data_IF_339547102743
#
_entry.id   IF_339547102743
#
_cell.length_a   1.000
_cell.length_b   1.000
_cell.length_c   1.000
_cell.angle_alpha   90.00
_cell.angle_beta   90.00
_cell.angle_gamma   90.00
#
_symmetry.space_group_name_H-M   'P 1'
#
loop_
_entity.id
_entity.type
_entity.pdbx_description
1 polymer ?
#
# COMPACT_ATOMS: atom_id res chain seq x y z
N UNK A 1 -3.26 67.62 -29.98
CA UNK A 1 -2.24 67.37 -31.08
C UNK A 1 -2.23 65.41 -30.53
N UNK A 2 -3.63 64.65 -31.40
CA UNK A 2 -3.51 63.11 -30.53
C UNK A 2 -2.24 63.01 -31.80
N UNK A 3 -1.28 62.12 -31.40
CA UNK A 3 -0.18 61.49 -32.23
C UNK A 3 -0.87 60.60 -33.08
N UNK A 4 -0.88 59.91 -34.36
CA UNK A 4 -1.38 58.86 -34.77
C UNK A 4 -0.27 58.33 -35.05
N UNK A 5 -1.29 56.69 -33.73
CA UNK A 5 -0.13 55.69 -33.07
C UNK A 5 0.26 54.73 -34.50
N UNK A 6 1.37 54.36 -34.88
CA UNK A 6 2.17 54.11 -35.99
C UNK A 6 1.52 52.20 -35.96
N UNK A 7 0.57 51.60 -36.52
CA UNK A 7 -0.06 50.52 -36.39
C UNK A 7 1.39 49.11 -36.83
N UNK A 8 1.97 49.83 -37.38
CA UNK A 8 3.66 49.46 -38.23
C UNK A 8 4.60 49.20 -36.71
N UNK A 9 4.77 49.88 -36.34
CA UNK A 9 5.36 50.18 -35.39
C UNK A 9 5.29 49.41 -34.20
N UNK A 10 3.77 49.09 -33.66
CA UNK A 10 3.27 48.39 -32.80
C UNK A 10 3.34 46.75 -33.11
N UNK A 11 3.03 46.21 -34.81
CA UNK A 11 3.41 45.36 -35.26
C UNK A 11 4.74 44.48 -35.11
N UNK A 12 5.82 45.38 -35.30
CA UNK A 12 7.30 45.18 -35.54
C UNK A 12 7.72 45.22 -33.65
N UNK A 13 7.33 46.05 -32.64
CA UNK A 13 7.01 45.40 -31.05
C UNK A 13 6.98 44.44 -30.77
N UNK A 14 4.94 44.51 -30.96
CA UNK A 14 4.91 42.61 -30.64
C UNK A 14 5.81 41.87 -31.41
N UNK A 15 6.23 41.66 -32.66
CA UNK A 15 7.23 40.70 -32.88
C UNK A 15 8.63 40.58 -32.34
N UNK A 16 9.25 41.45 -32.11
CA UNK A 16 9.94 41.66 -31.22
C UNK A 16 10.01 41.10 -30.00
N UNK A 17 8.79 41.68 -28.99
CA UNK A 17 8.97 40.97 -28.05
C UNK A 17 8.30 39.81 -27.76
N UNK A 18 7.02 39.28 -28.55
CA UNK A 18 7.10 37.80 -29.12
C UNK A 18 8.03 36.84 -29.21
N UNK A 19 9.62 37.44 -30.07
CA UNK A 19 10.71 36.63 -30.31
C UNK A 19 11.71 36.90 -29.29
N UNK A 20 11.56 37.43 -27.74
CA UNK A 20 12.00 37.84 -26.84
C UNK A 20 11.42 36.53 -25.68
N UNK A 21 10.22 36.51 -25.75
CA UNK A 21 9.60 35.58 -24.80
C UNK A 21 9.72 34.19 -25.30
N UNK A 22 10.16 33.68 -26.93
CA UNK A 22 10.23 32.89 -27.66
C UNK A 22 11.71 31.99 -27.01
N UNK A 23 12.63 32.70 -26.95
CA UNK A 23 13.87 32.72 -26.78
C UNK A 23 14.29 31.98 -25.16
N UNK A 24 13.55 32.77 -24.05
CA UNK A 24 13.39 32.38 -23.07
C UNK A 24 12.91 31.32 -22.24
N UNK A 25 11.78 31.10 -23.57
CA UNK A 25 10.82 29.78 -23.12
C UNK A 25 11.92 28.61 -23.69
N UNK A 26 12.51 28.71 -24.51
CA UNK A 26 13.73 27.41 -25.40
C UNK A 26 14.36 27.08 -24.37
N UNK A 27 15.15 28.50 -23.98
CA UNK A 27 16.48 27.99 -22.93
C UNK A 27 15.67 27.28 -21.64
N UNK A 28 14.89 27.54 -21.22
CA UNK A 28 14.08 26.94 -19.67
C UNK A 28 14.16 25.65 -20.17
N UNK A 29 13.38 25.44 -21.49
CA UNK A 29 12.59 24.28 -21.95
C UNK A 29 14.13 23.00 -22.12
N UNK A 30 15.05 23.41 -22.88
CA UNK A 30 16.26 23.10 -22.91
C UNK A 30 16.82 22.44 -21.27
N UNK A 31 16.87 23.18 -20.64
CA UNK A 31 17.48 23.16 -18.86
C UNK A 31 16.66 22.39 -18.53
N UNK A 32 15.59 22.74 -18.78
CA UNK A 32 14.19 20.93 -18.28
C UNK A 32 15.28 19.85 -17.90
N UNK A 33 15.36 19.65 -19.42
CA UNK A 33 15.19 18.27 -20.47
C UNK A 33 16.53 18.01 -19.87
N UNK A 34 17.49 18.78 -19.72
CA UNK A 34 18.98 18.67 -19.65
C UNK A 34 18.85 18.08 -17.67
N UNK A 35 18.55 19.05 -17.08
CA UNK A 35 18.62 18.18 -15.41
C UNK A 35 17.43 17.39 -15.27
N UNK A 36 16.56 16.90 -16.03
CA UNK A 36 15.65 15.75 -15.78
C UNK A 36 16.77 14.19 -16.17
N UNK A 37 17.11 14.83 -17.54
CA UNK A 37 18.09 13.72 -17.78
C UNK A 37 19.18 13.29 -16.65
N UNK A 38 19.77 13.98 -16.32
CA UNK A 38 21.48 14.40 -15.08
C UNK A 38 20.36 13.24 -14.11
N UNK A 39 19.26 14.21 -13.64
CA UNK A 39 18.62 13.14 -12.64
C UNK A 39 17.76 12.14 -12.72
N UNK A 40 17.36 11.23 -14.14
CA UNK A 40 17.26 10.10 -14.15
C UNK A 40 18.39 9.11 -14.23
N UNK A 41 19.98 9.60 -14.88
CA UNK A 41 20.98 9.09 -15.11
C UNK A 41 21.78 8.84 -13.43
N UNK A 42 21.52 9.76 -12.64
CA UNK A 42 21.90 9.24 -10.91
C UNK A 42 21.12 8.60 -10.62
N UNK A 43 19.62 8.49 -10.46
CA UNK A 43 18.48 7.69 -9.84
C UNK A 43 18.69 6.42 -10.72
N UNK A 44 19.23 6.05 -12.26
CA UNK A 44 19.44 4.53 -12.50
C UNK A 44 20.32 3.77 -11.98
N UNK A 45 21.90 4.94 -11.01
CA UNK A 45 22.88 4.85 -10.45
C UNK A 45 22.60 4.28 -9.38
N UNK A 46 21.46 4.76 -8.58
CA UNK A 46 21.47 4.59 -7.19
C UNK A 46 21.74 5.91 -6.27
N UNK A 47 22.51 6.62 -6.65
CA UNK A 47 22.67 7.90 -6.55
C UNK A 47 21.62 8.90 -5.97
N UNK A 48 20.90 8.32 -5.48
CA UNK A 48 19.20 9.40 -5.07
C UNK A 48 19.71 10.81 -4.22
N UNK A 49 20.48 11.31 -3.96
CA UNK A 49 21.01 12.63 -2.95
C UNK A 49 21.28 13.48 -4.31
N UNK A 50 22.23 12.95 -5.12
CA UNK A 50 22.46 13.94 -6.42
C UNK A 50 21.10 14.01 -7.11
N UNK A 51 20.45 12.78 -7.37
CA UNK A 51 19.25 12.87 -8.60
C UNK A 51 18.20 14.00 -7.92
N UNK A 52 18.34 14.34 -6.12
CA UNK A 52 17.10 15.10 -5.68
C UNK A 52 17.24 16.49 -6.22
N UNK A 53 18.85 17.13 -6.17
CA UNK A 53 19.32 17.93 -6.71
C UNK A 53 18.81 18.26 -7.70
N UNK A 54 19.29 17.66 -9.17
CA UNK A 54 18.82 17.78 -10.29
C UNK A 54 17.43 17.68 -10.14
N UNK A 55 16.59 16.68 -9.77
CA UNK A 55 15.07 17.05 -9.85
C UNK A 55 14.37 18.29 -9.57
N UNK A 56 15.13 18.94 -8.59
CA UNK A 56 14.39 20.20 -7.62
C UNK A 56 14.90 21.20 -9.00
N UNK A 57 16.52 21.07 -9.57
CA UNK A 57 16.62 22.33 -10.31
C UNK A 57 15.63 21.84 -11.57
N UNK A 58 15.27 20.59 -11.85
CA UNK A 58 14.22 20.95 -12.80
C UNK A 58 12.69 21.20 -12.77
N UNK A 59 12.48 20.93 -11.60
CA UNK A 59 10.96 21.29 -10.79
C UNK A 59 10.92 22.59 -10.48
N UNK A 60 12.43 23.95 -10.52
CA UNK A 60 12.30 25.37 -10.80
C UNK A 60 12.13 25.69 -11.76
N UNK A 61 12.32 24.86 -13.02
CA UNK A 61 11.86 25.80 -14.34
C UNK A 61 11.11 25.15 -14.71
N UNK A 62 10.10 24.37 -14.35
CA UNK A 62 8.69 23.87 -14.45
C UNK A 62 8.35 23.48 -13.69
N UNK A 63 7.78 24.46 -13.04
CA UNK A 63 6.85 23.98 -11.92
C UNK A 63 5.95 22.94 -11.77
N UNK A 64 4.89 23.59 -12.96
CA UNK A 64 3.79 23.02 -13.52
C UNK A 64 3.83 21.51 -13.72
N UNK A 65 4.86 21.01 -14.05
CA UNK A 65 5.49 19.75 -15.14
C UNK A 65 5.86 18.66 -13.73
N UNK A 66 4.53 17.57 -13.96
CA UNK A 66 4.06 16.57 -12.92
C UNK A 66 5.49 15.63 -12.84
N UNK A 67 5.98 15.61 -14.13
CA UNK A 67 6.99 14.37 -14.33
C UNK A 67 8.20 14.43 -13.20
N UNK A 68 8.63 15.92 -13.03
CA UNK A 68 9.85 15.88 -11.75
C UNK A 68 9.52 16.11 -10.54
N UNK A 69 8.58 16.48 -10.27
CA UNK A 69 7.88 15.68 -8.68
C UNK A 69 7.65 14.25 -8.87
N UNK A 70 7.28 13.89 -9.86
CA UNK A 70 6.32 12.08 -9.75
C UNK A 70 7.78 11.45 -9.64
N UNK A 71 9.16 12.13 -10.59
CA UNK A 71 10.76 10.97 -10.20
C UNK A 71 11.12 11.83 -9.10
N UNK A 72 11.03 12.73 -8.80
CA UNK A 72 11.94 12.98 -7.13
C UNK A 72 10.79 11.89 -6.21
N UNK A 73 9.66 11.93 -6.02
CA UNK A 73 8.89 11.34 -5.41
C UNK A 73 9.29 9.60 -5.26
N UNK A 74 10.04 9.34 -6.89
CA UNK A 74 10.34 7.98 -6.34
C UNK A 74 11.57 7.81 -5.61
N UNK A 75 12.12 9.02 -6.09
CA UNK A 75 13.86 8.74 -5.29
C UNK A 75 13.88 9.06 -3.90
N UNK A 76 12.68 9.61 -3.21
CA UNK A 76 12.40 9.68 -2.21
C UNK A 76 11.91 7.89 -1.35
N UNK A 77 10.99 7.83 -2.42
CA UNK A 77 10.54 6.44 -1.81
C UNK A 77 11.81 5.09 -1.92
N UNK A 78 12.78 4.96 -2.71
CA UNK A 78 13.89 4.61 -2.87
C UNK A 78 14.75 4.23 -1.73
N UNK A 79 14.77 5.99 -1.37
CA UNK A 79 15.60 6.28 0.39
C UNK A 79 14.52 5.93 1.48
N UNK A 80 13.45 5.43 1.39
CA UNK A 80 12.93 5.09 2.72
C UNK A 80 12.11 6.43 3.18
N UNK A 81 12.07 7.58 2.50
CA UNK A 81 11.38 8.86 2.61
C UNK A 81 10.14 8.50 2.29
N UNK A 82 9.17 8.26 2.45
CA UNK A 82 8.14 7.89 2.50
C UNK A 82 7.17 9.50 2.66
N UNK A 83 7.67 10.25 3.56
CA UNK A 83 7.04 11.38 4.01
C UNK A 83 6.40 12.44 2.67
N UNK A 84 8.24 12.18 2.54
CA UNK A 84 8.26 13.66 0.80
C UNK A 84 8.22 12.50 -0.30
N UNK A 85 8.07 11.51 -0.24
CA UNK A 85 7.44 10.43 -1.29
C UNK A 85 5.83 11.20 -1.62
N UNK A 86 5.16 10.52 -0.10
CA UNK A 86 4.16 10.82 -0.17
C UNK A 86 3.36 12.60 -1.18
N UNK A 87 3.81 13.61 -0.36
CA UNK A 87 3.84 14.93 -0.48
C UNK A 87 3.87 15.13 -2.45
N UNK A 88 5.27 14.78 -3.30
CA UNK A 88 5.34 14.87 -4.14
C UNK A 88 4.99 14.08 -5.21
N UNK A 89 3.82 12.95 -4.94
CA UNK A 89 3.13 12.65 -5.74
C UNK A 89 1.46 13.09 -5.81
N UNK A 90 1.64 13.56 -4.70
CA UNK A 90 0.20 14.39 -4.54
C UNK A 90 0.25 15.41 -5.46
N UNK A 91 1.37 16.28 -4.72
CA UNK A 91 1.83 17.37 -5.93
C UNK A 91 1.88 17.31 -7.60
N UNK A 92 2.59 15.53 -8.05
CA UNK A 92 1.90 15.52 -9.48
C UNK A 92 0.69 15.32 -9.52
N UNK A 93 -0.13 14.54 -9.66
CA UNK A 93 -1.48 14.05 -9.03
C UNK A 93 -2.06 15.31 -9.76
N UNK A 94 -2.12 16.26 -8.68
CA UNK A 94 -3.16 17.36 -8.97
C UNK A 94 -2.80 18.21 -10.77
N UNK A 95 -1.49 18.32 -11.07
CA UNK A 95 -1.01 18.61 -12.14
C UNK A 95 -1.12 17.38 -13.39
N UNK A 96 -1.14 16.43 -13.37
CA UNK A 96 -1.56 15.22 -14.10
C UNK A 96 -2.92 15.43 -14.74
N UNK A 97 -2.92 15.39 -16.29
CA UNK A 97 -3.96 15.05 -16.79
C UNK A 97 -4.26 14.15 -17.53
N UNK A 98 -3.20 13.37 -17.78
CA UNK A 98 -3.77 11.95 -18.97
C UNK A 98 -3.93 10.90 -17.79
N UNK A 99 -5.16 10.18 -17.90
CA UNK A 99 -5.32 9.08 -17.09
C UNK A 99 -4.91 7.93 -16.46
N UNK A 100 -3.69 7.46 -17.35
CA UNK A 100 -2.88 6.80 -17.77
C UNK A 100 -1.35 7.24 -16.24
N UNK A 101 -1.31 8.26 -17.06
CA UNK A 101 -0.15 8.91 -15.59
C UNK A 101 -0.70 8.90 -14.86
N UNK A 102 -2.08 9.55 -14.40
CA UNK A 102 -2.11 9.69 -13.03
C UNK A 102 -2.66 8.44 -12.40
N UNK A 103 -3.07 6.99 -13.39
CA UNK A 103 -2.91 6.42 -12.60
C UNK A 103 -2.17 5.59 -11.99
N UNK A 104 -0.60 5.71 -12.57
CA UNK A 104 0.59 5.45 -12.09
C UNK A 104 1.11 6.07 -10.70
N UNK A 105 0.78 7.63 -10.64
CA UNK A 105 1.34 8.53 -9.54
C UNK A 105 0.21 7.79 -8.21
N UNK A 106 -1.30 7.59 -8.72
CA UNK A 106 -1.82 6.98 -7.48
C UNK A 106 -1.44 5.66 -7.03
N UNK A 107 -1.07 4.56 -7.88
CA UNK A 107 -0.31 3.59 -7.57
C UNK A 107 0.86 3.89 -6.74
N UNK A 108 1.71 4.72 -7.15
CA UNK A 108 3.06 4.82 -6.69
C UNK A 108 3.01 5.40 -5.17
N UNK A 109 2.02 6.67 -4.88
CA UNK A 109 1.36 7.02 -3.35
C UNK A 109 0.29 5.65 -2.44
N UNK A 110 0.28 4.79 -2.98
CA UNK A 110 -0.27 3.50 -2.73
C UNK A 110 0.96 2.62 -2.29
N UNK A 111 1.66 2.80 -2.92
CA UNK A 111 3.21 1.85 -2.52
C UNK A 111 3.82 2.34 -1.35
N UNK A 112 3.86 3.69 -1.64
CA UNK A 112 4.28 4.85 -0.20
C UNK A 112 3.14 4.44 0.83
N UNK A 113 2.54 3.95 0.82
CA UNK A 113 1.37 4.56 2.27
C UNK A 113 1.60 2.79 2.44
N UNK A 114 2.15 1.84 1.72
CA UNK A 114 2.23 0.46 2.09
C UNK A 114 3.36 0.17 2.68
N UNK A 115 4.14 0.81 2.60
CA UNK A 115 5.72 1.00 3.21
C UNK A 115 5.61 1.19 4.33
N UNK A 116 4.84 2.82 4.53
CA UNK A 116 4.53 3.40 5.65
C UNK A 116 3.42 2.94 6.64
N UNK A 117 3.13 1.49 6.47
CA UNK A 117 2.05 0.92 7.03
C UNK A 117 1.11 1.35 7.38
N UNK A 118 0.39 2.36 6.65
CA UNK A 118 -0.78 3.48 6.32
C UNK A 118 -1.66 2.64 5.60
N UNK A 119 -2.45 1.56 5.49
CA UNK A 119 -3.00 0.52 5.09
C UNK A 119 -4.15 1.66 4.44
N UNK A 120 -4.63 1.81 4.80
CA UNK A 120 -6.12 2.58 4.59
C UNK A 120 -6.08 3.60 3.28
N UNK A 121 -4.93 4.30 3.70
CA UNK A 121 -4.59 5.60 2.57
C UNK A 121 -4.01 4.62 1.38
N UNK A 122 -3.51 3.63 1.71
CA UNK A 122 -2.83 2.53 0.28
C UNK A 122 -4.02 2.14 -0.36
N UNK A 123 -4.81 2.10 0.64
CA UNK A 123 -6.44 1.08 0.16
C UNK A 123 -6.98 1.91 -0.92
N UNK A 124 -7.13 3.26 -0.99
CA UNK A 124 -7.80 4.74 -1.42
C UNK A 124 -6.96 5.30 -2.38
N UNK A 125 -5.59 5.07 -2.65
CA UNK A 125 -4.96 5.73 -3.28
C UNK A 125 -4.69 4.49 -4.45
N UNK A 126 -5.00 3.24 -4.05
CA UNK A 126 -5.22 2.26 -5.35
C UNK A 126 -6.51 2.00 -6.18
N UNK A 127 -7.38 2.31 -4.97
CA UNK A 127 -9.24 2.54 -5.44
C UNK A 127 -8.44 3.62 -6.48
N UNK A 128 -7.72 4.68 -6.47
CA UNK A 128 -8.12 5.71 -7.11
C UNK A 128 -7.01 5.69 -8.86
N UNK A 129 -6.31 4.96 -8.41
CA UNK A 129 -5.33 4.10 -9.42
C UNK A 129 -6.11 3.53 -10.14
N UNK A 130 -6.80 2.54 -10.13
CA UNK A 130 -7.83 1.45 -10.36
C UNK A 130 -9.45 2.61 -11.32
N UNK A 131 -9.75 3.36 -10.46
CA UNK A 131 -10.62 4.44 -11.21
C UNK A 131 -9.64 4.94 -12.65
N UNK A 132 -8.85 5.25 -12.61
CA UNK A 132 -8.23 5.88 -13.94
C UNK A 132 -7.88 4.74 -15.10
N UNK A 133 -6.92 3.49 -14.32
CA UNK A 133 -6.51 2.47 -15.37
C UNK A 133 -7.55 1.27 -14.78
N UNK A 134 -8.53 0.69 -15.05
CA UNK A 134 -9.02 -0.37 -14.56
C UNK A 134 -8.62 -2.21 -14.52
N UNK A 135 -7.56 -1.38 -15.77
CA UNK A 135 -6.81 -3.06 -16.52
C UNK A 135 -5.74 -2.83 -15.17
N UNK A 136 -4.63 -2.17 -14.67
CA UNK A 136 -3.97 -2.47 -13.76
C UNK A 136 -4.00 -3.87 -13.21
N UNK A 137 -3.10 -4.99 -13.05
CA UNK A 137 -3.56 -6.09 -12.55
C UNK A 137 -2.40 -6.16 -11.29
N UNK A 138 -1.36 -4.84 -11.24
CA UNK A 138 -0.29 -5.03 -9.81
C UNK A 138 -0.84 -4.17 -9.28
N UNK A 139 -1.92 -3.20 -9.64
CA UNK A 139 -2.34 -1.92 -8.67
C UNK A 139 -3.60 -3.16 -8.15
N UNK A 140 -4.18 -4.01 -9.04
CA UNK A 140 -5.49 -4.90 -8.20
C UNK A 140 -4.60 -5.99 -7.27
N UNK A 141 -3.85 -6.31 -7.57
CA UNK A 141 -2.63 -7.13 -6.69
C UNK A 141 -2.88 -6.68 -5.14
N UNK A 142 -2.02 -4.71 -5.60
CA UNK A 142 -1.26 -4.23 -4.16
C UNK A 142 -2.29 -4.06 -3.19
N UNK A 143 -3.72 -3.73 -3.93
CA UNK A 143 -4.93 -3.13 -3.53
C UNK A 143 -5.56 -4.57 -2.54
N UNK A 144 -5.34 -5.70 -2.94
CA UNK A 144 -5.82 -6.86 -2.77
C UNK A 144 -4.76 -7.29 -1.00
N UNK A 145 -3.59 -7.02 -1.29
CA UNK A 145 -2.49 -7.16 -0.45
C UNK A 145 -2.72 -5.90 0.92
N UNK A 146 -3.51 -4.91 0.27
CA UNK A 146 -3.38 -3.56 1.43
C UNK A 146 -4.51 -4.31 2.08
N UNK A 147 -5.78 -4.46 1.40
CA UNK A 147 -6.97 -4.86 2.61
C UNK A 147 -6.22 -6.09 3.21
N UNK A 148 -5.74 -7.21 2.98
CA UNK A 148 -4.96 -8.07 3.68
C UNK A 148 -4.61 -7.65 4.75
N UNK A 149 -3.46 -6.80 5.38
CA UNK A 149 -2.55 -6.36 5.86
C UNK A 149 -3.36 -4.90 7.09
N UNK A 150 -4.79 -4.37 6.68
CA UNK A 150 -5.33 -3.64 7.30
C UNK A 150 -5.72 -4.37 7.89
N UNK A 151 -6.63 -5.52 7.47
CA UNK A 151 -7.34 -7.04 8.54
C UNK A 151 -6.37 -7.63 9.37
N UNK A 152 -5.08 -7.57 8.76
CA UNK A 152 -4.07 -8.16 9.69
C UNK A 152 -4.04 -7.37 10.90
N UNK A 153 -3.70 -6.06 10.47
CA UNK A 153 -3.62 -5.09 11.67
C UNK A 153 -4.86 -4.75 12.88
N UNK A 154 -5.81 -5.20 12.14
CA UNK A 154 -7.41 -5.12 13.31
C UNK A 154 -7.53 -6.42 14.06
N UNK A 155 -6.95 -7.31 13.19
CA UNK A 155 -7.15 -8.75 14.20
C UNK A 155 -6.16 -8.45 15.51
N UNK A 156 -4.83 -8.01 15.27
CA UNK A 156 -3.66 -7.82 16.01
C UNK A 156 -3.94 -7.11 17.56
N UNK A 157 -4.76 -5.50 16.91
CA UNK A 157 -5.30 -4.97 17.92
C UNK A 157 -6.18 -5.46 18.82
N UNK A 158 -7.47 -6.17 18.20
CA UNK A 158 -8.77 -7.12 18.98
C UNK A 158 -8.22 -8.30 20.21
N UNK A 159 -6.70 -8.48 19.38
CA UNK A 159 -6.19 -9.46 20.83
C UNK A 159 -5.44 -8.96 22.02
N UNK A 160 -4.85 -7.70 21.66
CA UNK A 160 -4.23 -7.37 22.79
C UNK A 160 -5.16 -6.57 23.52
N UNK A 161 -6.29 -5.65 23.26
CA UNK A 161 -7.06 -5.92 24.09
C UNK A 161 -8.27 -6.65 24.62
N UNK A 162 -7.86 -8.05 24.37
CA UNK A 162 -8.79 -9.00 25.13
C UNK A 162 -7.71 -9.53 26.36
N UNK A 163 -6.60 -9.67 25.88
CA UNK A 163 -5.46 -9.87 26.68
C UNK A 163 -5.33 -9.02 28.37
N UNK A 164 -5.90 -7.48 27.86
CA UNK A 164 -5.27 -6.68 28.79
C UNK A 164 -6.68 -6.66 29.70
N UNK A 165 -8.36 -7.24 29.12
CA UNK A 165 -9.00 -6.95 29.43
C UNK A 165 -9.19 -9.06 31.34
N UNK A 166 -8.40 -9.54 30.33
CA UNK A 166 -8.10 -10.80 31.73
C UNK A 166 -6.84 -10.76 32.22
N UNK A 167 -6.52 -9.53 32.23
CA UNK A 167 -5.46 -9.19 33.35
C UNK A 167 -5.99 -7.96 34.30
N UNK A 168 -7.50 -7.43 33.58
CA UNK A 168 -7.95 -6.71 35.25
C UNK A 168 -8.70 -7.58 35.81
N UNK A 169 -9.26 -8.90 35.60
CA UNK A 169 -10.22 -9.67 35.85
C UNK A 169 -9.61 -10.80 37.34
N UNK A 170 -8.33 -10.64 37.30
CA UNK A 170 -7.42 -11.49 38.18
C UNK A 170 -6.75 -10.61 39.14
N UNK A 171 -7.40 -9.84 39.83
CA UNK A 171 -6.87 -8.67 41.03
C UNK A 171 -8.12 -8.80 42.27
N UNK A 172 -9.07 -9.50 42.04
CA UNK A 172 -10.02 -9.09 42.94
C UNK A 172 -10.93 -10.50 43.65
N UNK A 173 -9.88 -11.84 43.65
CA UNK A 173 -9.73 -12.77 44.30
C UNK A 173 -9.17 -13.55 45.14
N UNK A 174 -8.68 -12.80 46.00
CA UNK A 174 -7.31 -13.13 46.85
C UNK A 174 -7.71 -12.55 48.31
N UNK A 175 -8.93 -12.89 48.67
CA UNK A 175 -8.95 -12.90 50.30
C UNK A 175 -10.64 -13.46 50.83
N UNK A 176 -10.64 -15.16 50.69
CA UNK A 176 -11.20 -15.65 51.55
C UNK A 176 -11.16 -16.93 51.45
N UNK A 177 -10.44 -17.76 52.28
CA UNK A 177 -10.78 -19.29 52.75
C UNK A 177 -10.33 -19.79 53.72
N UNK A 178 -10.30 -19.14 55.18
CA UNK A 178 -9.62 -19.80 56.38
C UNK A 178 -10.64 -21.48 56.88
N UNK A 179 -9.51 -22.33 56.92
CA UNK A 179 -9.83 -22.97 57.99
C UNK A 179 -10.94 -24.18 58.11
N UNK A 180 -10.70 -25.58 57.42
CA UNK A 180 -10.92 -26.85 57.60
C UNK A 180 -10.28 -27.78 57.81
N UNK A 181 -9.17 -28.00 58.37
CA UNK A 181 -8.46 -29.52 59.26
C UNK A 181 -9.34 -29.58 60.32
N UNK A 182 -8.91 -31.01 61.00
CA UNK A 182 -9.10 -32.51 60.25
C UNK A 182 -9.07 -33.21 61.63
N UNK A 183 -10.22 -34.60 61.19
CA UNK A 183 -9.90 -35.31 62.55
C UNK A 183 -10.61 -36.88 61.86
N UNK A 184 -10.53 -38.16 61.21
CA UNK A 184 -10.59 -39.10 61.75
C UNK A 184 -9.49 -40.20 60.73
N UNK A 185 -8.76 -40.95 61.81
CA UNK A 185 -8.26 -41.83 61.41
C UNK A 185 -8.11 -42.94 62.25
N UNK A 186 -8.57 -43.88 61.44
CA UNK A 186 -8.77 -45.73 62.10
C UNK A 186 -9.17 -46.60 60.99
N UNK A 187 -8.03 -47.05 60.62
CA UNK A 187 -7.74 -48.79 60.55
C UNK A 187 -9.00 -49.74 60.01
N UNK A 188 -9.31 -50.79 58.97
CA UNK A 188 -8.88 -51.67 59.31
C UNK A 188 -9.08 -52.47 57.98
N UNK A 189 -7.60 -53.36 57.09
CA UNK A 189 -7.73 -55.00 56.72
C UNK A 189 -8.91 -55.75 55.25
N UNK A 190 -7.92 -55.88 54.87
CA UNK A 190 -8.03 -57.24 54.20
C UNK A 190 -8.65 -57.25 52.57
N UNK A 191 -7.92 -57.54 51.75
CA UNK A 191 -7.47 -58.55 50.97
C UNK A 191 -8.17 -58.24 49.98
N UNK A 192 -7.29 -58.87 48.49
CA UNK A 192 -7.54 -59.66 47.60
C UNK A 192 -7.89 -58.95 46.19
N UNK A 193 -7.07 -59.10 44.98
CA UNK A 193 -6.85 -59.94 43.48
C UNK A 193 -7.57 -58.98 42.96
N UNK A 194 -7.34 -58.83 41.74
CA UNK A 194 -7.34 -59.23 40.26
C UNK A 194 -7.80 -58.19 39.35
N UNK A 195 -6.69 -57.41 38.62
CA UNK A 195 -7.52 -57.61 36.93
C UNK A 195 -7.94 -56.65 36.33
N UNK A 196 -7.01 -55.66 35.44
CA UNK A 196 -7.30 -55.14 33.69
C UNK A 196 -7.80 -53.83 34.21
N UNK A 197 -6.86 -53.05 33.80
CA UNK A 197 -6.52 -52.16 32.62
C UNK A 197 -7.98 -51.09 32.30
N UNK A 198 -7.41 -49.84 31.90
CA UNK A 198 -7.02 -49.00 31.53
C UNK A 198 -6.55 -47.19 31.97
N UNK A 199 -6.11 -47.03 30.48
CA UNK A 199 -5.49 -45.66 30.13
C UNK A 199 -4.88 -44.64 31.09
N UNK A 200 -3.32 -44.40 30.35
CA UNK A 200 -2.84 -43.28 30.35
C UNK A 200 -1.82 -43.00 29.64
N UNK A 201 -1.31 -42.59 28.39
CA UNK A 201 -0.35 -41.60 28.15
C UNK A 201 0.75 -41.92 27.49
N UNK A 202 1.67 -42.02 26.54
CA UNK A 202 1.87 -40.72 25.58
C UNK A 202 2.55 -40.78 24.60
N UNK A 203 2.31 -39.67 23.62
CA UNK A 203 3.39 -39.91 22.63
C UNK A 203 3.74 -40.95 21.29
N UNK A 204 4.02 -40.90 20.07
CA UNK A 204 4.03 -39.66 19.06
C UNK A 204 4.21 -40.58 17.80
N UNK A 205 2.60 -40.42 17.38
CA UNK A 205 2.47 -40.56 15.51
C UNK A 205 3.98 -39.35 14.99
N UNK A 206 4.68 -40.63 14.08
CA UNK A 206 4.77 -41.21 12.54
C UNK A 206 4.10 -40.19 11.30
N UNK A 207 4.80 -40.13 10.70
CA UNK A 207 5.03 -40.35 9.66
C UNK A 207 5.77 -40.23 8.62
N UNK A 208 6.92 -41.09 8.01
CA UNK A 208 6.99 -41.57 6.85
C UNK A 208 7.20 -40.52 5.55
N UNK A 209 7.38 -40.23 4.54
CA UNK A 209 8.72 -40.73 3.42
C UNK A 209 7.38 -41.27 2.55
N UNK A 210 7.72 -40.83 1.18
CA UNK A 210 8.80 -40.88 0.26
C UNK A 210 8.43 -40.30 -1.03
N UNK A 211 9.62 -39.97 -1.76
CA UNK A 211 9.40 -40.06 -3.27
C UNK A 211 8.65 -39.01 -4.39
N UNK A 212 9.11 -38.43 -5.24
CA UNK A 212 10.27 -38.33 -6.43
C UNK A 212 10.57 -37.63 -6.93
N UNK A 213 11.69 -37.81 -7.99
CA UNK A 213 12.32 -37.26 -8.97
C UNK A 213 11.48 -37.23 -10.51
N UNK A 214 12.38 -36.12 -11.19
CA UNK A 214 12.13 -36.38 -13.24
C UNK A 214 10.30 -35.59 -13.80
N UNK A 215 10.65 -35.18 -14.35
CA UNK A 215 11.42 -34.79 -15.82
C UNK A 215 10.93 -33.32 -16.57
N UNK A 216 12.14 -32.52 -16.55
CA UNK A 216 12.79 -32.55 -18.02
C UNK A 216 11.32 -31.87 -19.33
N UNK A 217 12.13 -30.75 -20.00
CA UNK A 217 11.33 -30.42 -21.63
C UNK A 217 9.87 -29.47 -21.45
N UNK A 218 9.86 -28.36 -22.17
CA UNK A 218 10.90 -27.82 -23.45
C UNK A 218 11.06 -26.56 -23.97
N UNK A 219 11.25 -26.21 -24.67
CA UNK A 219 12.31 -24.98 -24.95
C UNK A 219 11.32 -24.10 -26.23
N UNK A 220 11.44 -22.96 -26.52
CA UNK A 220 11.28 -21.99 -27.38
C UNK A 220 9.52 -21.39 -26.94
N UNK A 221 9.09 -20.07 -27.44
CA UNK A 221 9.85 -19.58 -28.36
C UNK A 221 9.67 -17.83 -27.74
N UNK A 222 10.75 -17.04 -28.40
CA UNK A 222 10.40 -15.40 -28.22
C UNK A 222 9.38 -14.58 -28.83
N UNK A 223 8.78 -13.84 -28.59
CA UNK A 223 8.37 -12.06 -28.92
C UNK A 223 7.86 -11.37 -27.75
N UNK A 224 8.61 -10.76 -27.67
CA UNK A 224 8.14 -9.40 -27.41
C UNK A 224 9.61 -7.97 -26.62
N UNK A 225 10.19 -7.28 -27.46
CA UNK A 225 10.56 -6.00 -26.66
C UNK A 225 9.68 -5.27 -26.79
N UNK A 226 9.44 -4.43 -25.47
CA UNK A 226 9.80 -3.65 -25.04
C UNK A 226 9.45 -3.50 -23.24
N UNK A 227 9.71 -4.18 -22.44
CA UNK A 227 10.39 -3.83 -21.40
C UNK A 227 11.56 -3.37 -20.45
N UNK A 228 12.07 -2.76 -19.68
CA UNK A 228 12.35 -2.01 -18.59
C UNK A 228 12.71 -0.57 -18.28
N UNK A 229 12.38 0.17 -17.49
CA UNK A 229 12.74 0.70 -16.39
C UNK A 229 12.55 0.33 -15.36
N UNK A 230 13.03 -0.16 -14.62
CA UNK A 230 13.12 0.36 -12.64
C UNK A 230 12.37 -0.57 -11.90
N UNK A 231 12.08 -2.46 -12.35
CA UNK A 231 11.18 -2.94 -11.29
C UNK A 231 12.83 -3.34 -10.21
N UNK A 232 12.63 -2.91 -9.01
CA UNK A 232 14.02 -2.78 -8.32
C UNK A 232 13.45 -4.69 -7.36
N UNK A 233 13.82 -5.54 -7.47
CA UNK A 233 14.00 -6.77 -7.00
C UNK A 233 13.09 -7.51 -6.34
N UNK A 234 12.90 -9.15 -6.19
CA UNK A 234 12.00 -9.66 -5.56
C UNK A 234 11.36 -10.02 -4.54
N UNK A 235 10.52 -8.96 -3.88
CA UNK A 235 9.82 -9.06 -2.26
C UNK A 235 9.36 -10.60 -2.21
N UNK A 236 10.11 -11.29 -0.69
CA UNK A 236 9.91 -12.36 -0.24
C UNK A 236 8.31 -11.89 0.15
N UNK A 237 7.10 -12.77 0.34
CA UNK A 237 5.63 -12.69 0.58
C UNK A 237 4.92 -11.94 -0.02
N UNK A 238 5.12 -12.56 -1.76
CA UNK A 238 4.16 -12.65 -2.75
C UNK A 238 3.04 -13.26 -2.39
N UNK A 239 1.58 -12.71 -2.15
CA UNK A 239 0.37 -13.58 -2.28
C UNK A 239 0.24 -13.66 -3.95
N UNK A 240 -0.33 -15.08 -4.08
CA UNK A 240 -0.40 -15.21 -5.44
C UNK A 240 -1.45 -14.72 -6.24
N UNK A 241 -1.67 -14.82 -7.43
CA UNK A 241 -2.58 -13.79 -8.18
C UNK A 241 -4.14 -14.57 -8.12
N UNK A 242 -4.07 -15.39 -7.95
CA UNK A 242 -5.50 -16.50 -7.37
C UNK A 242 -6.06 -15.70 -5.82
N UNK A 243 -4.73 -15.74 -4.75
CA UNK A 243 -5.24 -15.59 -3.59
C UNK A 243 -5.46 -13.78 -3.41
N UNK A 244 -5.11 -12.90 -4.19
CA UNK A 244 -5.40 -11.44 -4.77
C UNK A 244 -6.83 -11.31 -5.36
N UNK A 245 -6.95 -12.54 -6.43
CA UNK A 245 -8.61 -12.46 -7.21
C UNK A 245 -9.31 -12.87 -5.32
N UNK A 246 -8.91 -13.78 -5.26
CA UNK A 246 -10.04 -14.65 -4.32
C UNK A 246 -10.24 -13.91 -2.72
N UNK A 247 -9.66 -12.89 -2.41
CA UNK A 247 -9.54 -11.43 -1.45
C UNK A 247 -10.58 -10.37 -2.00
N UNK A 248 -10.20 -10.14 -3.33
CA UNK A 248 -11.24 -8.78 -3.89
C UNK A 248 -12.67 -9.38 -3.73
N UNK A 249 -12.90 -10.37 -4.49
CA UNK A 249 -13.97 -10.87 -4.54
C UNK A 249 -14.90 -11.46 -3.48
N UNK A 250 -14.09 -12.00 -1.76
CA UNK A 250 -14.30 -12.04 -0.60
C UNK A 250 -14.98 -10.28 -0.39
N UNK A 251 -14.22 -9.97 -0.58
CA UNK A 251 -14.42 -8.25 0.22
C UNK A 251 -15.14 -7.51 -0.64
N UNK A 252 -15.55 -7.75 -1.70
CA UNK A 252 -16.64 -7.24 -2.76
C UNK A 252 -18.03 -7.20 -1.96
N UNK A 253 -17.72 -9.01 -2.22
CA UNK A 253 -19.19 -9.64 -1.40
C UNK A 253 -19.29 -8.98 -0.29
N UNK A 254 -18.65 -8.97 0.77
CA UNK A 254 -18.93 -8.42 2.30
C UNK A 254 -19.33 -6.92 2.03
N UNK A 255 -18.46 -5.98 1.34
CA UNK A 255 -19.30 -4.57 0.73
C UNK A 255 -20.47 -4.39 0.82
N UNK A 256 -20.62 -5.14 -0.37
CA UNK A 256 -21.90 -5.37 -0.85
C UNK A 256 -23.85 -5.47 0.36
N UNK A 257 -22.20 -7.10 1.03
CA UNK A 257 -23.73 -7.00 1.77
C UNK A 257 -23.95 -6.03 3.23
N UNK A 258 -23.20 -5.39 3.69
CA UNK A 258 -22.89 -4.55 4.32
C UNK A 258 -23.36 -3.26 4.06
N UNK A 259 -23.55 -2.73 2.98
CA UNK A 259 -24.60 -1.74 2.06
C UNK A 259 -25.69 -2.36 2.07
N UNK A 260 -26.08 -3.25 1.81
CA UNK A 260 -27.19 -3.85 1.86
C UNK A 260 -28.32 -3.99 2.97
N UNK A 261 -27.46 -3.96 4.24
CA UNK A 261 -27.40 -4.01 5.63
C UNK A 261 -28.01 -2.50 5.91
N UNK A 262 -27.47 -1.36 5.54
CA UNK A 262 -27.35 -0.71 6.16
C UNK A 262 -28.39 0.67 5.36
N UNK A 263 -28.86 0.13 4.16
CA UNK A 263 -30.06 0.30 3.44
C UNK A 263 -31.18 -0.32 3.94
N UNK A 264 -31.42 -1.58 4.40
CA UNK A 264 -32.16 -2.12 5.37
C UNK A 264 -32.58 -1.60 6.15
N UNK A 265 -31.55 -1.09 7.03
CA UNK A 265 -31.79 -0.50 8.59
C UNK A 265 -32.12 1.34 8.15
N UNK A 266 -31.77 2.19 7.08
CA UNK A 266 -32.56 3.35 6.82
C UNK A 266 -33.96 3.06 6.06
N UNK A 267 -34.17 2.17 5.84
CA UNK A 267 -35.56 1.91 5.17
C UNK A 267 -36.53 1.45 6.76
N UNK A 268 -35.97 1.18 7.54
CA UNK A 268 -36.43 0.60 9.03
C UNK A 268 -36.40 1.62 10.00
N UNK A 269 -35.82 2.63 9.30
CA UNK A 269 -35.72 4.15 10.33
C UNK A 269 -35.12 4.16 11.37
N UNK A 270 -34.45 3.44 11.81
CA UNK A 270 -33.23 3.26 13.02
C UNK A 270 -32.56 4.18 12.90
N UNK A 271 -32.17 4.98 13.61
CA UNK A 271 -31.41 6.19 13.55
C UNK A 271 -30.44 5.75 14.02
N UNK A 272 -29.08 5.04 13.56
CA UNK A 272 -27.97 5.01 14.59
C UNK A 272 -27.17 6.32 13.84
N UNK A 273 -26.53 7.30 14.71
CA UNK A 273 -26.25 8.34 14.10
C UNK A 273 -24.78 8.10 14.14
N UNK A 274 -24.44 7.56 12.67
CA UNK A 274 -22.88 8.04 11.93
C UNK A 274 -22.93 9.13 10.96
N UNK A 275 -22.71 9.98 11.32
CA UNK A 275 -22.48 11.41 10.86
C UNK A 275 -21.49 11.10 9.79
N UNK A 276 -21.81 10.96 8.34
CA UNK A 276 -20.97 10.80 7.27
C UNK A 276 -20.66 11.99 6.57
N UNK A 277 -19.34 12.76 7.27
CA UNK A 277 -18.91 13.51 6.13
C UNK A 277 -18.45 13.37 5.63
N UNK A 278 -19.14 13.27 3.99
CA UNK A 278 -18.38 13.57 2.86
C UNK A 278 -19.74 14.24 2.15
#
# INVERSE_FOLDING_TARGET
MAGKIDIRKIMLLLVVVFSYLHVDAQDKDYLYRKYLREANELYKKGDYPAANKSYQKAIELMPDNAKSNFNLGNSFYRQGDYENAASLFEGAISKIQDPIEKAKAFHNLGNVHMQSQKYQEAIQAYKQALKNNPNDEDTRYNLAYAQKKLKQQQNNQNKDNKDNKDNKDNKDNKDNKDNKDNKDNKDNKDNKDNKDNKDNKDNKDNKDNKDNKDNKDNKDNKDNKDKKDGEGKPRPNQLSKEQAKKILEALNGNEKKLQDKLNKNKEKGIVTGITKDW
#
